data_IF_041554017752
#
_entry.id   IF_041554017752
#
_cell.length_a   1.000
_cell.length_b   1.000
_cell.length_c   1.000
_cell.angle_alpha   90.00
_cell.angle_beta   90.00
_cell.angle_gamma   90.00
#
_symmetry.space_group_name_H-M   'P 1'
#
loop_
_entity.id
_entity.type
_entity.pdbx_description
1 polymer ?
#
# COMPACT_ATOMS: atom_id res chain seq x y z
N UNK A 1 -9.16 -11.63 -4.28
CA UNK A 1 -7.53 -11.43 -4.69
C UNK A 1 -6.47 -11.07 -3.43
N UNK A 2 -5.54 -11.69 -3.63
CA UNK A 2 -4.44 -11.85 -2.39
C UNK A 2 -4.56 -10.46 -1.92
N UNK A 3 -4.45 -9.49 -2.26
CA UNK A 3 -4.88 -7.95 -1.60
C UNK A 3 -6.18 -7.83 -0.75
N UNK A 4 -7.30 -8.32 -0.81
CA UNK A 4 -8.41 -8.55 0.06
C UNK A 4 -7.76 -9.34 1.06
N UNK A 5 -6.94 -10.36 1.27
CA UNK A 5 -6.69 -10.97 2.35
C UNK A 5 -5.64 -10.69 2.99
N UNK A 6 -4.53 -9.69 2.70
CA UNK A 6 -3.87 -8.98 3.05
C UNK A 6 -4.33 -7.72 3.97
N UNK A 7 -5.35 -7.05 3.45
CA UNK A 7 -6.12 -5.87 3.55
C UNK A 7 -6.89 -6.41 5.29
N UNK A 8 -7.27 -7.64 5.35
CA UNK A 8 -8.26 -7.66 6.16
C UNK A 8 -7.37 -8.67 7.54
N UNK A 9 -6.43 -9.15 6.85
CA UNK A 9 -5.42 -9.98 8.12
C UNK A 9 -4.04 -9.13 8.20
N UNK A 10 -3.61 -7.62 7.72
CA UNK A 10 -2.25 -7.60 8.05
C UNK A 10 -2.63 -6.38 9.06
N UNK A 11 -2.03 -6.48 10.09
CA UNK A 11 -1.75 -4.95 11.00
C UNK A 11 -0.90 -3.98 10.35
N UNK A 12 0.28 -4.65 9.71
CA UNK A 12 1.72 -3.47 9.48
C UNK A 12 1.57 -4.47 8.05
N UNK A 13 2.01 -3.02 7.26
CA UNK A 13 2.71 -3.48 5.49
C UNK A 13 3.88 -2.67 5.41
N UNK A 14 4.75 -3.12 5.00
CA UNK A 14 5.99 -2.84 4.52
C UNK A 14 6.19 -2.90 2.65
N UNK A 15 5.84 -1.30 2.05
CA UNK A 15 6.11 -1.44 0.54
C UNK A 15 7.60 -1.29 0.31
N UNK A 16 8.38 -2.18 -0.34
CA UNK A 16 9.64 -2.23 -0.73
C UNK A 16 9.71 -1.59 -2.26
N UNK A 17 10.44 -1.27 -2.80
CA UNK A 17 10.91 -1.19 -4.64
C UNK A 17 12.26 -1.01 -4.38
N UNK A 18 12.82 -1.49 -5.30
CA UNK A 18 14.05 -1.68 -5.25
C UNK A 18 15.32 -1.95 -4.06
N UNK A 19 14.89 -2.47 -3.16
CA UNK A 19 15.78 -2.55 -1.98
C UNK A 19 14.99 -1.53 -0.83
N UNK A 20 14.67 -0.36 -1.17
CA UNK A 20 14.40 0.74 -0.31
C UNK A 20 12.88 0.52 0.12
N UNK A 21 12.74 1.07 1.37
CA UNK A 21 11.49 1.31 1.87
C UNK A 21 10.55 2.60 1.61
N UNK A 22 9.86 2.44 0.55
CA UNK A 22 8.76 3.37 0.23
C UNK A 22 7.42 3.79 1.07
N UNK A 23 6.84 2.85 1.67
CA UNK A 23 5.73 3.31 2.57
C UNK A 23 5.64 1.53 3.92
N UNK A 24 5.79 2.65 5.15
CA UNK A 24 5.51 1.52 6.12
C UNK A 24 4.18 1.97 6.93
N UNK A 25 3.81 1.04 7.29
CA UNK A 25 2.47 0.97 8.33
C UNK A 25 0.94 0.61 8.05
N UNK A 26 0.27 0.74 8.48
CA UNK A 26 -1.32 -0.33 8.32
C UNK A 26 -1.44 0.16 6.73
N UNK A 27 -2.39 -0.44 6.50
CA UNK A 27 -3.27 -0.43 5.53
C UNK A 27 -4.29 1.15 5.20
N UNK A 28 -4.66 1.15 6.69
CA UNK A 28 -5.65 2.51 6.40
C UNK A 28 -4.86 4.06 6.56
N UNK A 29 -3.62 4.02 6.68
CA UNK A 29 -2.35 4.85 6.58
C UNK A 29 -2.06 4.69 5.37
N UNK A 30 -1.73 3.80 4.51
CA UNK A 30 -1.71 3.83 2.91
C UNK A 30 -2.72 4.35 2.17
N UNK A 31 -4.12 3.82 2.13
CA UNK A 31 -5.48 3.91 1.83
C UNK A 31 -5.30 5.48 1.91
N UNK A 32 -5.36 6.40 3.37
CA UNK A 32 -5.31 7.89 3.28
C UNK A 32 -4.31 8.58 2.42
N UNK A 33 -2.88 7.97 2.75
CA UNK A 33 -1.64 8.26 1.68
C UNK A 33 -2.13 8.76 0.18
N UNK A 34 -2.51 7.79 -0.15
CA UNK A 34 -3.13 7.20 -1.85
C UNK A 34 -4.22 8.27 -1.63
N UNK A 35 -5.45 8.93 -0.99
CA UNK A 35 -6.71 9.16 -1.43
C UNK A 35 -7.61 8.42 -2.48
N UNK A 36 -7.20 6.95 -1.78
CA UNK A 36 -7.91 5.24 -2.51
C UNK A 36 -8.75 4.61 -1.24
N UNK A 37 -9.76 4.06 -1.69
CA UNK A 37 -10.54 3.33 -0.58
C UNK A 37 -9.85 1.54 -0.84
N UNK A 38 -9.05 1.20 -1.50
CA UNK A 38 -8.57 -0.22 -1.68
C UNK A 38 -7.40 0.14 -1.75
N UNK A 39 -6.88 -1.15 -1.24
CA UNK A 39 -5.06 -1.22 -1.34
C UNK A 39 -4.35 -1.29 -2.43
N UNK A 40 -5.15 -2.04 -3.87
CA UNK A 40 -4.60 -2.25 -4.92
C UNK A 40 -4.28 -1.11 -5.86
N UNK A 41 -5.33 -0.23 -5.80
CA UNK A 41 -4.80 1.30 -6.26
C UNK A 41 -4.28 1.94 -5.43
N UNK A 42 -4.41 1.91 -3.94
CA UNK A 42 -3.26 2.68 -3.39
C UNK A 42 -1.91 2.50 -3.46
N UNK A 43 -1.45 1.24 -3.73
CA UNK A 43 -0.09 0.49 -4.72
C UNK A 43 0.03 1.30 -5.52
N UNK A 44 -0.99 0.97 -6.52
CA UNK A 44 -0.85 1.70 -8.08
C UNK A 44 -0.65 3.27 -8.26
N UNK A 45 -1.06 4.00 -7.16
CA UNK A 45 -0.53 5.09 -6.83
C UNK A 45 0.69 5.40 -6.20
N UNK A 46 1.32 4.88 -5.82
CA UNK A 46 2.61 4.48 -5.15
C UNK A 46 3.45 4.51 -6.07
N UNK A 47 3.13 3.51 -6.76
CA UNK A 47 4.02 3.47 -8.37
C UNK A 47 3.72 4.37 -9.03
N UNK A 48 3.09 5.08 -9.59
CA UNK A 48 3.04 6.02 -10.48
C UNK A 48 3.60 7.68 -10.02
N UNK A 49 3.68 7.85 -8.70
CA UNK A 49 4.27 9.04 -7.67
C UNK A 49 6.01 9.02 -8.63
N UNK A 50 6.14 7.84 -8.91
CA UNK A 50 7.85 7.50 -9.35
C UNK A 50 8.14 7.76 -10.86
N UNK A 51 7.03 8.44 -11.49
CA UNK A 51 7.09 8.12 -12.97
C UNK A 51 7.65 10.08 -13.11
#
# INVERSE_FOLDING_TARGET
HIMDFVETMADEIVFLLEGDIYFRGTVDELKKKSDRNDLEHAIATLLSEKE
#
